data_IF_791809816703
#
_entry.id   IF_791809816703
#
_cell.length_a   1.000
_cell.length_b   1.000
_cell.length_c   1.000
_cell.angle_alpha   90.00
_cell.angle_beta   90.00
_cell.angle_gamma   90.00
#
_symmetry.space_group_name_H-M   'P 1'
#
loop_
_entity.id
_entity.type
_entity.pdbx_description
1 polymer ?
#
# COMPACT_ATOMS: atom_id res chain seq x y z
N UNK A 1 -16.58 1.07 -10.43
CA UNK A 1 -16.69 -0.27 -10.10
C UNK A 1 -15.53 -0.07 -9.20
N UNK A 2 -15.69 -0.61 -7.69
CA UNK A 2 -14.55 -1.07 -6.94
C UNK A 2 -14.27 -2.23 -6.81
N UNK A 3 -13.07 -3.25 -7.23
CA UNK A 3 -12.64 -4.19 -6.48
C UNK A 3 -11.63 -4.65 -5.66
N UNK A 4 -11.81 -4.75 -4.80
CA UNK A 4 -10.31 -5.01 -3.93
C UNK A 4 -9.53 -6.06 -4.55
N UNK A 5 -8.80 -6.07 -3.73
CA UNK A 5 -7.19 -7.02 -4.64
C UNK A 5 -6.37 -7.70 -3.05
N UNK A 6 -5.63 -6.89 -2.39
CA UNK A 6 -5.38 -7.70 -1.42
C UNK A 6 -5.39 -5.99 -0.01
N UNK A 7 -5.52 -6.79 0.93
CA UNK A 7 -5.53 -5.54 2.21
C UNK A 7 -4.26 -6.79 3.54
N UNK A 8 -3.93 -5.34 4.47
CA UNK A 8 -3.29 -6.48 5.33
C UNK A 8 -3.58 -5.22 6.52
N UNK A 9 -3.99 -5.71 7.77
CA UNK A 9 -4.14 -4.97 9.22
C UNK A 9 -3.15 -5.30 9.51
N UNK A 10 -1.86 -4.33 10.14
CA UNK A 10 -0.71 -4.78 10.64
C UNK A 10 -1.17 -5.23 12.28
N UNK A 11 -0.48 -6.31 12.57
CA UNK A 11 -1.01 -6.68 14.07
C UNK A 11 0.27 -5.64 14.61
N UNK A 12 0.36 -6.01 16.30
CA UNK A 12 1.18 -5.33 17.04
C UNK A 12 2.92 -5.82 17.12
N UNK A 13 2.58 -7.07 16.81
CA UNK A 13 4.50 -7.92 16.36
C UNK A 13 5.17 -7.88 15.38
N UNK A 14 3.94 -6.76 13.83
CA UNK A 14 4.95 -6.55 12.66
C UNK A 14 5.58 -4.71 12.91
N UNK A 15 5.92 -3.82 14.25
CA UNK A 15 6.04 -3.41 14.42
C UNK A 15 7.64 -2.95 14.73
N UNK A 16 8.53 -2.62 14.51
CA UNK A 16 10.30 -2.67 14.74
C UNK A 16 10.48 -2.38 15.97
N UNK A 17 11.31 -3.12 16.67
CA UNK A 17 11.36 -3.43 18.24
C UNK A 17 12.04 -1.95 18.30
N UNK A 18 12.08 -0.63 19.57
CA UNK A 18 12.71 0.62 19.70
C UNK A 18 12.74 1.32 18.48
N UNK A 19 11.72 1.31 17.83
CA UNK A 19 11.10 2.05 16.99
C UNK A 19 9.82 3.43 17.71
N UNK A 20 9.68 4.29 18.30
CA UNK A 20 8.97 5.02 18.65
C UNK A 20 7.65 5.61 17.73
N UNK A 21 8.15 6.03 16.72
CA UNK A 21 7.98 6.50 15.65
C UNK A 21 7.08 5.69 14.46
N UNK A 22 7.36 4.72 14.52
CA UNK A 22 6.55 3.67 13.74
C UNK A 22 5.07 3.67 14.26
N UNK A 23 3.94 3.39 13.63
CA UNK A 23 2.80 3.25 13.36
C UNK A 23 2.22 1.94 13.09
N UNK A 24 1.28 1.50 13.43
CA UNK A 24 0.44 0.33 13.12
C UNK A 24 -0.53 1.19 12.08
N UNK A 25 -0.17 0.50 10.40
CA UNK A 25 -0.98 1.12 9.17
C UNK A 25 -1.59 -0.40 9.31
N UNK A 26 -2.66 -0.06 8.90
CA UNK A 26 -3.64 -1.16 7.81
C UNK A 26 -3.40 -0.29 6.59
N UNK A 27 -3.38 -1.45 4.97
CA UNK A 27 -2.82 -0.82 4.06
C UNK A 27 -4.09 -1.85 2.90
N UNK A 28 -4.64 -1.38 1.88
CA UNK A 28 -5.70 -2.02 1.09
C UNK A 28 -4.84 -1.47 -0.77
N UNK A 29 -5.00 -2.89 -1.02
CA UNK A 29 -4.86 -2.44 -3.10
C UNK A 29 -5.84 -3.01 -3.02
N UNK A 30 -6.60 -1.63 -4.21
CA UNK A 30 -8.23 -2.37 -5.14
C UNK A 30 -7.92 -1.53 -6.78
N UNK A 31 -9.20 -1.73 -7.43
CA UNK A 31 -8.92 -1.34 -8.69
C UNK A 31 -9.84 -0.77 -8.66
N UNK A 32 -9.95 0.48 -9.46
CA UNK A 32 -11.34 1.26 -9.57
C UNK A 32 -11.23 1.94 -11.15
N UNK A 33 -12.45 1.56 -12.09
CA UNK A 33 -12.42 2.45 -13.31
C UNK A 33 -13.42 3.76 -13.10
N UNK A 34 -13.82 3.87 -12.07
CA UNK A 34 -14.72 5.18 -11.56
C UNK A 34 -14.17 6.51 -11.75
N UNK A 35 -14.46 6.81 -12.81
CA UNK A 35 -13.37 7.97 -13.53
C UNK A 35 -13.85 8.69 -14.65
N UNK A 36 -13.94 9.80 -14.82
CA UNK A 36 -14.71 10.62 -15.99
C UNK A 36 -13.96 10.27 -17.21
N UNK A 37 -12.43 10.21 -17.33
CA UNK A 37 -11.30 9.30 -17.60
C UNK A 37 -11.70 7.64 -18.86
N UNK A 38 -12.53 7.45 -17.80
CA UNK A 38 -12.94 5.58 -17.60
C UNK A 38 -11.87 4.77 -17.96
N UNK A 39 -10.77 5.90 -17.10
CA UNK A 39 -9.14 5.03 -17.27
C UNK A 39 -9.04 4.87 -15.98
N UNK A 40 -8.83 3.00 -15.96
CA UNK A 40 -8.68 2.43 -14.77
C UNK A 40 -7.14 2.22 -14.07
N UNK A 41 -7.39 2.58 -12.17
CA UNK A 41 -6.60 3.07 -11.62
C UNK A 41 -6.28 1.54 -10.52
N UNK A 42 -4.91 1.69 -10.18
CA UNK A 42 -4.78 1.43 -8.93
C UNK A 42 -4.99 2.14 -8.08
N UNK A 43 -5.49 1.47 -6.71
CA UNK A 43 -5.99 2.69 -5.41
C UNK A 43 -5.02 1.61 -3.97
N UNK A 44 -4.49 2.42 -3.87
CA UNK A 44 -3.73 2.14 -2.61
C UNK A 44 -4.39 3.37 -1.23
N UNK A 45 -4.99 2.48 -0.58
CA UNK A 45 -5.20 2.89 0.95
C UNK A 45 -4.13 2.92 1.77
N UNK A 46 -3.82 3.71 2.94
CA UNK A 46 -3.27 3.57 3.80
C UNK A 46 -3.59 3.97 5.03
N UNK A 47 -4.36 3.69 6.11
CA UNK A 47 -4.75 4.21 7.15
C UNK A 47 -4.01 3.83 8.44
N UNK A 48 -3.82 4.52 9.87
CA UNK A 48 -3.02 4.05 11.06
C UNK A 48 -4.81 3.38 11.97
N UNK A 49 -4.30 2.42 12.32
CA UNK A 49 -5.11 1.34 13.19
C UNK A 49 -5.42 2.39 14.15
N UNK A 50 -6.83 2.26 14.47
CA UNK A 50 -7.67 3.42 15.24
C UNK A 50 -7.68 4.67 15.34
N UNK A 51 -7.46 4.81 13.80
CA UNK A 51 -7.74 6.69 13.68
C UNK A 51 -8.42 6.39 12.46
N UNK A 52 -9.63 6.19 12.34
CA UNK A 52 -10.33 5.86 10.93
C UNK A 52 -10.77 7.41 10.59
N UNK A 53 -10.28 7.16 8.89
CA UNK A 53 -10.71 8.26 8.69
C UNK A 53 -9.72 9.07 8.15
N UNK A 54 -8.53 9.44 8.57
CA UNK A 54 -7.16 9.98 9.30
C UNK A 54 -6.14 9.44 7.49
N UNK A 55 -6.26 8.15 7.18
CA UNK A 55 -5.64 8.12 6.23
C UNK A 55 -5.16 8.31 4.73
N UNK A 56 -4.64 8.22 3.75
CA UNK A 56 -4.12 8.36 2.65
C UNK A 56 -4.93 7.44 1.61
N UNK A 57 -5.72 8.08 0.58
CA UNK A 57 -5.78 7.65 -0.50
C UNK A 57 -5.08 7.97 -2.27
N UNK A 58 -4.08 6.57 -2.55
CA UNK A 58 -3.29 7.39 -3.80
C UNK A 58 -4.38 6.51 -4.85
N UNK A 59 -4.02 7.07 -6.07
CA UNK A 59 -4.99 6.91 -7.35
C UNK A 59 -3.76 6.56 -8.34
N UNK A 60 -3.35 5.60 -8.62
CA UNK A 60 -2.12 5.36 -9.17
C UNK A 60 -2.11 4.62 -10.93
N UNK A 61 -1.62 5.39 -11.80
CA UNK A 61 -2.01 5.30 -12.82
C UNK A 61 -0.99 3.77 -13.10
N UNK A 62 -0.85 2.64 -14.40
CA UNK A 62 -0.06 2.00 -13.97
C UNK A 62 1.46 1.74 -14.12
N UNK A 63 1.70 3.10 -15.02
CA UNK A 63 3.34 3.55 -14.48
C UNK A 63 3.67 4.02 -13.14
N UNK A 64 2.85 4.69 -12.49
CA UNK A 64 3.06 4.75 -11.09
C UNK A 64 2.58 3.79 -10.06
N UNK A 65 1.95 3.01 -10.50
CA UNK A 65 2.35 1.39 -9.85
C UNK A 65 3.28 0.44 -10.06
N UNK A 66 3.70 0.71 -11.09
CA UNK A 66 5.04 -0.01 -11.29
C UNK A 66 6.46 0.34 -10.83
N UNK A 67 6.42 1.18 -11.03
CA UNK A 67 7.24 2.48 -9.95
C UNK A 67 7.59 2.26 -8.73
N UNK A 68 6.46 2.20 -7.90
CA UNK A 68 5.88 1.59 -6.48
C UNK A 68 6.84 0.61 -5.82
N UNK A 69 6.02 -0.55 -7.11
CA UNK A 69 6.22 -1.89 -7.14
C UNK A 69 7.63 -2.14 -7.48
N UNK A 70 8.77 -1.73 -7.80
CA UNK A 70 9.89 -1.47 -7.79
C UNK A 70 10.56 -1.31 -7.11
N UNK A 71 10.17 -0.14 -6.49
CA UNK A 71 10.92 0.55 -5.01
C UNK A 71 10.91 -0.70 -3.97
N UNK A 72 9.68 -0.93 -3.91
CA UNK A 72 9.73 -2.43 -2.90
C UNK A 72 10.36 -3.58 -3.36
N UNK A 73 11.04 -3.82 -4.44
CA UNK A 73 11.38 -5.13 -4.80
C UNK A 73 12.93 -4.49 -4.63
N UNK A 74 13.08 -3.39 -4.74
CA UNK A 74 14.62 -2.75 -4.69
C UNK A 74 15.19 -2.78 -3.22
N UNK A 75 14.02 -2.38 -2.76
CA UNK A 75 14.39 -2.38 -0.89
C UNK A 75 13.95 -3.57 -0.65
N UNK A 76 13.78 -4.81 -0.79
CA UNK A 76 14.03 -6.20 -0.39
C UNK A 76 15.14 -6.09 -0.65
N UNK A 77 15.95 -6.52 -1.63
CA UNK A 77 17.39 -6.38 -2.15
C UNK A 77 18.09 -6.06 -1.21
N UNK A 78 17.82 -4.96 -0.91
CA UNK A 78 18.91 -3.81 -0.03
C UNK A 78 19.15 -4.52 1.25
N UNK A 79 18.00 -5.18 2.21
CA UNK A 79 18.03 -5.83 3.19
C UNK A 79 18.18 -7.36 3.40
N UNK A 80 18.56 -8.23 1.87
CA UNK A 80 18.70 -9.20 1.86
C UNK A 80 17.98 -10.43 1.25
N UNK A 81 16.81 -10.12 1.85
CA UNK A 81 15.35 -10.74 0.98
C UNK A 81 15.28 -11.03 -0.20
N UNK A 82 14.81 -12.21 -0.67
CA UNK A 82 13.39 -12.53 -1.69
C UNK A 82 12.73 -11.69 -2.12
N UNK A 83 12.92 -10.80 -3.04
CA UNK A 83 12.18 -9.68 -3.23
C UNK A 83 10.69 -10.37 -4.35
N UNK A 84 10.67 -11.51 -4.56
CA UNK A 84 9.94 -12.25 -5.09
C UNK A 84 9.92 -11.43 -6.97
N UNK A 85 8.72 -11.48 -7.69
CA UNK A 85 8.51 -10.86 -9.15
C UNK A 85 7.90 -9.75 -9.56
#
# INVERSE_FOLDING_TARGET
MRRSIDDYPMQPGDLPVGDDDAKLISWGVAVSDDYEDAVPRIVLTIDEIGHAGEGLIGHFTPDMARKLRKALHDGLREIGQDPGQ
#
